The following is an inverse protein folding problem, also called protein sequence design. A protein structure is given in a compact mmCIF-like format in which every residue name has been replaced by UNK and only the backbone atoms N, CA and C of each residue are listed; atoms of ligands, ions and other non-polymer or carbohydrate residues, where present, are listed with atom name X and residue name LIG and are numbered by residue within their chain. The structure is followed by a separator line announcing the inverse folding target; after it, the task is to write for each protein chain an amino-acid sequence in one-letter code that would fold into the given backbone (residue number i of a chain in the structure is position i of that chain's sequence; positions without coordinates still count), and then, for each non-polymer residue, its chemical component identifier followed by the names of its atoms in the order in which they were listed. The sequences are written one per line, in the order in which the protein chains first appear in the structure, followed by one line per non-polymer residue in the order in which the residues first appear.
data_IF_524264703993
#
_entry.id   IF_524264703993
#
_cell.length_a   1.000
_cell.length_b   1.000
_cell.length_c   1.000
_cell.angle_alpha   90.00
_cell.angle_beta   90.00
_cell.angle_gamma   90.00
#
_symmetry.space_group_name_H-M   'P 1'
#
loop_
_entity.id
_entity.type
_entity.pdbx_description
1 polymer ?
#
# COMPACT_ATOMS: atom_id res chain seq x y z
N UNK A 1 5.79 -4.26 39.91
CA UNK A 1 4.62 -4.64 39.65
C UNK A 1 4.78 -6.20 38.77
N UNK A 2 5.82 -7.05 39.26
CA UNK A 2 6.42 -8.36 38.09
C UNK A 2 5.66 -9.29 38.36
N UNK A 3 5.23 -9.81 39.90
CA UNK A 3 5.03 -11.23 40.32
C UNK A 3 3.04 -11.56 40.04
N UNK A 4 2.63 -10.74 39.73
CA UNK A 4 1.39 -10.94 38.82
C UNK A 4 1.55 -11.89 37.45
N UNK A 5 2.48 -10.91 36.90
CA UNK A 5 2.85 -11.84 35.63
C UNK A 5 3.60 -13.20 36.05
N UNK A 6 4.12 -13.18 36.32
CA UNK A 6 4.93 -14.68 37.05
C UNK A 6 4.01 -15.80 37.36
N UNK A 7 2.83 -15.14 38.01
CA UNK A 7 2.25 -16.13 38.49
C UNK A 7 1.05 -16.51 37.13
N UNK A 8 1.01 -16.37 36.68
CA UNK A 8 0.29 -16.44 35.03
C UNK A 8 1.14 -17.15 34.45
N UNK A 9 2.69 -16.81 34.33
CA UNK A 9 3.14 -17.88 33.29
C UNK A 9 3.44 -19.06 34.15
N UNK A 10 3.28 -19.50 35.08
CA UNK A 10 3.53 -21.10 35.82
C UNK A 10 2.28 -21.10 35.53
N UNK A 11 0.75 -20.82 36.40
CA UNK A 11 -0.34 -21.39 35.77
C UNK A 11 -0.02 -21.89 33.80
N UNK A 12 -0.01 -21.27 33.06
CA UNK A 12 -0.38 -21.55 31.76
C UNK A 12 0.81 -22.75 31.74
N UNK A 13 1.95 -22.48 32.20
CA UNK A 13 3.05 -23.52 31.97
C UNK A 13 2.76 -24.94 32.78
N UNK A 14 1.47 -25.13 33.64
CA UNK A 14 1.26 -25.99 34.28
C UNK A 14 0.11 -26.73 32.93
N UNK A 15 -0.74 -25.53 32.39
CA UNK A 15 -1.50 -25.67 31.63
C UNK A 15 -1.52 -26.42 30.29
N UNK A 16 -0.27 -26.34 29.65
CA UNK A 16 0.53 -27.28 28.81
C UNK A 16 0.91 -28.47 28.86
N UNK A 17 0.99 -28.50 30.17
CA UNK A 17 0.90 -30.28 30.43
C UNK A 17 0.15 -31.17 30.29
N UNK A 18 -1.26 -30.34 30.52
CA UNK A 18 -2.46 -31.60 30.51
C UNK A 18 -3.09 -31.11 28.85
N UNK A 19 -2.67 -32.21 27.88
CA UNK A 19 -3.63 -32.02 26.87
C UNK A 19 -4.93 -32.21 26.92
N UNK A 20 -5.82 -31.42 26.93
CA UNK A 20 -7.37 -31.70 27.20
C UNK A 20 -7.91 -31.48 25.82
N UNK A 21 -8.53 -33.24 25.85
CA UNK A 21 -8.83 -33.65 24.10
C UNK A 21 -10.22 -32.87 24.04
N UNK A 22 -10.79 -32.48 22.79
CA UNK A 22 -12.01 -31.99 22.70
C UNK A 22 -12.51 -33.13 22.80
N UNK A 23 -13.96 -33.41 22.98
CA UNK A 23 -14.94 -34.30 23.24
C UNK A 23 -15.48 -34.61 21.84
N UNK A 24 -15.46 -36.40 21.58
CA UNK A 24 -15.97 -36.27 20.20
C UNK A 24 -16.57 -36.10 19.57
N UNK A 25 -18.20 -35.85 20.23
CA UNK A 25 -19.44 -34.84 19.81
C UNK A 25 -18.54 -33.80 19.15
N UNK A 26 -18.06 -32.72 19.83
CA UNK A 26 -18.23 -31.36 20.01
C UNK A 26 -17.09 -31.63 18.41
N UNK A 27 -16.02 -32.04 18.03
CA UNK A 27 -15.52 -32.29 17.11
C UNK A 27 -15.84 -32.64 15.70
N UNK A 28 -16.88 -33.68 15.97
CA UNK A 28 -17.89 -33.96 14.81
C UNK A 28 -18.59 -32.78 14.14
N UNK A 29 -19.11 -32.17 15.20
CA UNK A 29 -19.85 -31.00 15.21
C UNK A 29 -19.00 -29.89 14.29
N UNK A 30 -18.18 -29.98 14.71
CA UNK A 30 -17.12 -28.45 13.55
C UNK A 30 -16.20 -29.15 12.70
N UNK A 31 -16.34 -30.87 12.39
CA UNK A 31 -16.08 -31.22 11.28
C UNK A 31 -17.47 -30.86 10.39
N UNK A 32 -18.50 -31.12 10.48
CA UNK A 32 -19.79 -31.30 9.76
C UNK A 32 -19.94 -29.75 9.50
N UNK A 33 -19.66 -28.65 10.24
CA UNK A 33 -19.48 -27.42 9.89
C UNK A 33 -18.55 -26.18 8.90
N UNK A 34 -17.23 -26.99 9.26
CA UNK A 34 -15.96 -27.08 8.35
C UNK A 34 -16.15 -27.50 7.33
N UNK A 35 -17.07 -28.76 6.80
CA UNK A 35 -17.49 -28.97 5.31
C UNK A 35 -18.51 -28.18 5.14
N UNK A 36 -19.18 -27.60 5.52
CA UNK A 36 -20.28 -26.46 5.21
C UNK A 36 -19.88 -24.90 4.45
N UNK A 37 -18.95 -25.14 5.21
CA UNK A 37 -18.46 -23.63 4.93
C UNK A 37 -16.93 -23.50 4.19
N UNK A 38 -16.78 -24.80 3.65
CA UNK A 38 -15.43 -25.36 2.75
C UNK A 38 -15.82 -24.72 1.60
N UNK A 39 -14.94 -23.98 0.94
CA UNK A 39 -14.72 -23.15 0.10
C UNK A 39 -14.65 -24.36 -1.33
N UNK A 40 -15.57 -24.50 -2.32
CA UNK A 40 -14.82 -25.75 -3.28
C UNK A 40 -14.28 -25.10 -3.90
N UNK A 41 -13.58 -26.00 -4.05
CA UNK A 41 -12.25 -25.84 -5.42
C UNK A 41 -12.54 -25.54 -6.15
N UNK A 42 -12.59 -24.46 -6.09
CA UNK A 42 -12.70 -23.31 -7.99
C UNK A 42 -12.11 -24.05 -9.06
N UNK A 43 -12.31 -24.77 -9.47
CA UNK A 43 -11.38 -25.42 -10.85
C UNK A 43 -10.79 -24.38 -11.52
N UNK A 44 -9.64 -24.26 -11.28
CA UNK A 44 -8.86 -23.58 -11.49
C UNK A 44 -9.21 -23.17 -12.73
N UNK A 45 -9.32 -22.05 -13.38
CA UNK A 45 -10.53 -21.66 -15.03
C UNK A 45 -8.92 -21.95 -15.73
N UNK A 46 -9.06 -22.97 -16.39
CA UNK A 46 -8.24 -23.70 -17.34
C UNK A 46 -7.68 -22.07 -17.97
N UNK A 47 -6.92 -21.51 -18.36
CA UNK A 47 -6.00 -20.55 -18.97
C UNK A 47 -5.94 -21.09 -20.05
N UNK A 48 -7.19 -20.26 -20.98
CA UNK A 48 -7.49 -21.02 -22.38
C UNK A 48 -6.03 -20.04 -22.54
N UNK A 49 -4.83 -20.78 -23.52
CA UNK A 49 -3.86 -19.86 -24.27
C UNK A 49 -4.00 -19.05 -24.89
N UNK A 50 -3.90 -17.65 -23.97
CA UNK A 50 -4.18 -16.33 -24.54
C UNK A 50 -4.08 -16.07 -26.32
N UNK A 51 -5.01 -15.91 -26.84
CA UNK A 51 -5.21 -15.82 -28.69
C UNK A 51 -3.98 -14.43 -28.28
N UNK A 52 -2.92 -14.46 -29.21
CA UNK A 52 -2.48 -13.26 -29.33
C UNK A 52 -3.11 -11.55 -28.79
N UNK A 53 -2.77 -11.61 -27.80
CA UNK A 53 -3.61 -10.30 -27.36
C UNK A 53 -2.50 -9.07 -27.56
N UNK A 54 -3.23 -8.23 -28.41
CA UNK A 54 -2.49 -7.01 -28.82
C UNK A 54 -2.01 -6.55 -27.49
N UNK A 55 -0.60 -5.44 -27.53
CA UNK A 55 0.07 -4.88 -26.68
C UNK A 55 -0.71 -4.30 -25.20
N UNK A 56 -1.46 -3.98 -25.59
CA UNK A 56 -2.53 -3.27 -24.67
C UNK A 56 -3.42 -4.33 -23.67
N UNK A 57 -3.69 -5.33 -24.42
CA UNK A 57 -4.47 -6.28 -23.90
C UNK A 57 -3.40 -7.40 -22.90
N UNK A 58 -2.40 -7.55 -23.50
CA UNK A 58 -1.30 -8.32 -22.87
C UNK A 58 -0.98 -7.20 -21.19
N UNK A 59 -1.04 -6.20 -21.49
CA UNK A 59 -0.29 -5.19 -20.66
C UNK A 59 -2.11 -5.39 -19.46
N UNK A 60 -2.72 -5.10 -19.98
CA UNK A 60 -3.96 -5.35 -18.85
C UNK A 60 -4.12 -6.49 -17.97
N UNK A 61 -3.70 -7.63 -18.93
CA UNK A 61 -3.30 -9.19 -18.13
C UNK A 61 -2.22 -9.42 -17.23
N UNK A 62 -1.46 -8.50 -17.14
CA UNK A 62 -0.35 -7.99 -16.66
C UNK A 62 -0.50 -7.46 -15.40
N UNK A 63 -1.56 -6.60 -15.72
CA UNK A 63 -1.85 -5.82 -13.81
C UNK A 63 -3.14 -6.44 -13.63
N UNK A 64 -4.14 -7.16 -13.86
CA UNK A 64 -5.21 -7.99 -13.00
C UNK A 64 -5.96 -7.67 -13.97
N UNK A 65 -6.18 -7.14 -15.14
CA UNK A 65 -7.45 -6.88 -15.99
C UNK A 65 -7.80 -5.19 -16.71
N UNK A 66 -8.87 -4.81 -17.23
CA UNK A 66 -8.45 -3.46 -18.04
C UNK A 66 -9.11 -1.94 -16.93
N UNK A 67 -9.48 -3.10 -15.22
CA UNK A 67 -10.00 -2.18 -14.43
C UNK A 67 -8.72 -1.72 -13.56
N UNK A 68 -7.24 -2.62 -13.43
CA UNK A 68 -6.46 -1.92 -12.91
C UNK A 68 -5.87 -0.78 -13.42
N UNK A 69 -5.49 -1.02 -15.14
CA UNK A 69 -5.17 0.01 -15.67
C UNK A 69 -6.28 0.99 -15.51
N UNK A 70 -7.61 1.00 -15.43
CA UNK A 70 -8.16 2.45 -15.11
C UNK A 70 -7.92 2.90 -14.28
N UNK A 71 -7.29 1.88 -13.08
CA UNK A 71 -6.89 2.75 -11.51
C UNK A 71 -5.51 3.18 -12.17
N UNK A 72 -4.78 2.90 -12.47
CA UNK A 72 -3.32 3.36 -12.83
C UNK A 72 -3.52 4.72 -13.72
N UNK A 73 -4.26 4.68 -15.08
CA UNK A 73 -4.53 5.98 -15.60
C UNK A 73 -5.49 7.29 -14.85
N UNK A 74 -6.05 6.84 -13.73
CA UNK A 74 -7.20 7.41 -12.89
C UNK A 74 -5.95 8.16 -12.17
N UNK A 75 -5.24 7.36 -11.42
CA UNK A 75 -4.29 8.09 -10.46
C UNK A 75 -3.10 8.79 -11.25
N UNK A 76 -2.79 8.84 -12.67
CA UNK A 76 -1.93 9.19 -13.54
C UNK A 76 -2.27 10.80 -13.59
N UNK A 77 -3.68 10.91 -14.00
CA UNK A 77 -4.51 12.17 -14.07
C UNK A 77 -4.69 12.68 -13.20
N UNK A 78 -5.19 11.93 -12.17
CA UNK A 78 -5.04 13.16 -10.71
C UNK A 78 -3.59 13.22 -10.13
N UNK A 79 -2.76 12.75 -10.20
CA UNK A 79 -1.20 12.95 -10.06
C UNK A 79 -1.11 14.29 -11.12
N UNK A 80 -1.23 14.49 -12.20
CA UNK A 80 -1.39 15.63 -13.37
C UNK A 80 -2.13 16.60 -13.31
N UNK A 81 -3.50 16.36 -12.17
CA UNK A 81 -4.37 17.39 -12.16
C UNK A 81 -3.66 18.57 -10.68
N UNK A 82 -3.30 17.25 -9.53
CA UNK A 82 -2.76 18.15 -8.46
C UNK A 82 -1.42 18.75 -8.42
N UNK A 83 -0.28 18.23 -9.57
CA UNK A 83 0.69 18.87 -9.49
C UNK A 83 0.35 20.70 -10.67
N UNK A 84 -0.64 19.85 -11.72
CA UNK A 84 -0.74 21.51 -12.57
C UNK A 84 -1.57 22.11 -11.45
N UNK A 85 -2.91 21.74 -10.80
CA UNK A 85 -3.26 22.95 -10.00
C UNK A 85 -2.84 22.97 -8.50
N UNK A 86 -1.50 23.85 -8.46
CA UNK A 86 -0.98 23.62 -7.08
C UNK A 86 -2.27 24.83 -6.06
N UNK A 87 -2.74 24.22 -5.13
CA UNK A 87 -3.44 25.35 -4.29
C UNK A 87 -2.17 25.94 -3.50
N UNK A 88 -2.44 27.81 -2.97
CA UNK A 88 -1.75 28.08 -2.29
C UNK A 88 -1.23 27.44 -0.29
N UNK A 89 -2.51 26.62 -0.52
CA UNK A 89 -1.87 26.07 1.06
C UNK A 89 -0.97 24.68 0.88
N UNK A 90 -0.89 23.84 -0.25
CA UNK A 90 -0.18 23.14 -0.57
C UNK A 90 1.11 23.08 -0.92
N UNK A 91 1.72 24.63 -1.67
CA UNK A 91 2.98 25.40 -1.36
C UNK A 91 3.63 25.68 -0.06
N UNK A 92 3.19 26.36 0.59
CA UNK A 92 2.83 27.05 1.98
C UNK A 92 3.09 25.78 3.04
N UNK A 93 2.66 24.23 2.50
CA UNK A 93 2.82 23.09 3.54
C UNK A 93 4.32 22.67 2.78
N UNK A 94 4.19 22.37 1.67
CA UNK A 94 5.40 21.61 1.32
C UNK A 94 6.81 22.91 1.50
N UNK A 95 6.76 24.27 1.34
CA UNK A 95 8.37 24.93 2.16
C UNK A 95 8.13 24.68 3.40
N UNK A 96 7.36 24.72 4.34
CA UNK A 96 7.30 23.81 5.49
C UNK A 96 7.92 22.97 5.87
N UNK A 97 7.87 22.15 5.20
CA UNK A 97 7.68 20.55 4.75
C UNK A 97 9.24 20.14 4.19
N UNK A 98 10.25 20.77 3.01
CA UNK A 98 11.35 20.74 3.18
C UNK A 98 12.24 21.64 3.44
N UNK A 99 11.92 22.58 4.32
CA UNK A 99 12.00 23.00 5.01
C UNK A 99 13.58 24.79 4.51
N UNK A 100 13.13 24.41 3.04
CA UNK A 100 13.32 25.70 1.95
C UNK A 100 12.90 26.93 2.26
N UNK A 101 13.57 27.46 3.36
CA UNK A 101 12.85 29.07 3.05
C UNK A 101 13.40 29.19 2.03
N UNK A 102 12.63 30.01 0.92
CA UNK A 102 13.47 30.70 -0.27
C UNK A 102 14.22 31.41 -0.47
N UNK A 103 15.18 30.98 -1.10
CA UNK A 103 16.53 31.39 -0.91
C UNK A 103 16.42 32.46 -2.09
N UNK A 104 15.75 33.74 -1.92
CA UNK A 104 15.85 35.16 -2.83
C UNK A 104 17.77 34.68 -2.63
N UNK A 105 17.71 34.43 -4.06
CA UNK A 105 19.07 34.84 -4.58
C UNK A 105 19.28 36.09 -4.87
N UNK A 106 19.77 36.53 -3.65
CA UNK A 106 20.29 37.91 -4.33
C UNK A 106 21.68 37.91 -5.37
N UNK A 107 21.25 38.12 -6.18
CA UNK A 107 23.10 38.40 -6.88
C UNK A 107 23.63 39.26 -7.01
N UNK A 108 24.81 38.54 -6.42
CA UNK A 108 26.07 39.47 -5.72
C UNK A 108 26.74 39.55 -7.10
N UNK A 109 26.73 39.30 -8.26
CA UNK A 109 27.86 39.77 -9.10
C UNK A 109 26.70 41.06 -10.14
N UNK A 110 27.59 42.26 -10.12
CA UNK A 110 26.75 43.44 -11.25
C UNK A 110 26.80 42.72 -12.04
N UNK A 111 25.97 42.24 -13.02
CA UNK A 111 25.78 42.35 -14.56
C UNK A 111 26.53 43.24 -15.23
N UNK A 112 27.03 42.27 -16.43
CA UNK A 112 27.78 42.99 -17.24
C UNK A 112 27.52 44.53 -18.29
N UNK A 113 26.19 44.55 -17.62
CA UNK A 113 25.49 45.86 -18.05
C UNK A 113 25.68 46.84 -17.08
N UNK A 114 26.48 46.58 -16.05
CA UNK A 114 26.74 47.54 -14.74
C UNK A 114 28.41 47.79 -15.14
N UNK A 115 29.15 47.43 -16.17
CA UNK A 115 30.40 47.84 -16.18
C UNK A 115 30.34 47.90 -18.10
N UNK A 116 29.72 48.15 -18.75
CA UNK A 116 29.45 48.63 -19.71
C UNK A 116 29.03 50.18 -19.38
N UNK A 117 28.05 50.29 -18.45
CA UNK A 117 27.27 51.86 -18.75
C UNK A 117 28.56 52.49 -17.49
N UNK A 118 29.71 52.22 -16.81
CA UNK A 118 30.81 52.99 -16.49
C UNK A 118 32.00 53.42 -18.36
N UNK A 119 31.36 54.31 -18.96
CA UNK A 119 32.33 55.27 -20.36
C UNK A 119 31.82 56.86 -19.84
#
# INVERSE_FOLDING_TARGET
MTGFSDDLDDLFAQAKTGTMEPSGDLMARVLADAARVQPQPQTARRFEPTRNLGVWAGLAALFGGGGALAGLGSAAVAGLLIGFVQPTSLTALADAWSGETQLDSVDLMPGIDALLTEE
#
